data_IF_978366670942
#
_entry.id   IF_978366670942
#
_cell.length_a   1.000
_cell.length_b   1.000
_cell.length_c   1.000
_cell.angle_alpha   90.00
_cell.angle_beta   90.00
_cell.angle_gamma   90.00
#
_symmetry.space_group_name_H-M   'P 1'
#
loop_
_entity.id
_entity.type
_entity.pdbx_description
1 polymer ?
#
# COMPACT_ATOMS: atom_id res chain seq x y z
N UNK A 1 53.21 14.56 24.18
CA UNK A 1 53.32 13.69 22.28
C UNK A 1 51.79 13.55 22.38
N UNK A 2 51.29 13.54 21.34
CA UNK A 2 50.01 13.04 20.63
C UNK A 2 50.35 12.15 19.79
N UNK A 3 49.83 10.51 20.27
CA UNK A 3 49.87 9.54 19.32
C UNK A 3 49.00 9.25 18.48
N UNK A 4 48.97 9.72 17.25
CA UNK A 4 47.89 9.22 16.08
C UNK A 4 48.05 7.79 15.76
N UNK A 5 46.61 7.50 15.74
CA UNK A 5 46.49 6.16 15.73
C UNK A 5 45.73 6.17 14.44
N UNK A 6 46.21 5.85 12.96
CA UNK A 6 45.36 5.37 11.63
C UNK A 6 45.17 3.79 11.80
N UNK A 7 43.58 3.80 12.37
CA UNK A 7 43.04 2.58 11.59
C UNK A 7 43.13 2.31 10.38
N UNK A 8 43.88 1.16 9.51
CA UNK A 8 43.53 0.93 8.23
C UNK A 8 42.20 -0.09 8.74
N UNK A 9 41.34 0.14 8.28
CA UNK A 9 40.18 -0.84 8.10
C UNK A 9 40.57 -1.14 6.81
N UNK A 10 40.99 -2.44 6.62
CA UNK A 10 40.68 -3.17 5.42
C UNK A 10 39.66 -3.41 4.58
N UNK A 11 39.04 -2.62 3.45
CA UNK A 11 37.66 -2.59 2.51
C UNK A 11 37.95 -3.81 1.82
N UNK A 12 37.57 -4.96 2.29
CA UNK A 12 37.56 -5.97 1.25
C UNK A 12 36.13 -5.74 0.97
N UNK A 13 36.48 -5.26 -0.43
CA UNK A 13 35.79 -4.90 -1.44
C UNK A 13 35.42 -6.27 -1.48
N UNK A 14 34.22 -7.25 -1.32
CA UNK A 14 33.35 -8.40 -1.87
C UNK A 14 32.62 -7.52 -3.16
N UNK A 15 32.77 -7.68 -4.21
CA UNK A 15 32.34 -7.55 -5.46
C UNK A 15 31.37 -8.74 -5.46
N UNK A 16 30.71 -8.64 -4.79
CA UNK A 16 29.21 -9.49 -4.91
C UNK A 16 28.81 -9.46 -6.64
N UNK A 17 29.31 -10.59 -7.15
CA UNK A 17 29.39 -11.14 -8.47
C UNK A 17 28.05 -11.11 -8.63
N UNK A 18 27.25 -10.11 -9.31
CA UNK A 18 26.27 -9.97 -10.01
C UNK A 18 26.20 -11.66 -11.11
N UNK A 19 25.96 -12.60 -10.68
CA UNK A 19 25.23 -13.39 -11.07
C UNK A 19 23.83 -12.86 -11.70
N UNK A 20 23.94 -12.95 -12.65
CA UNK A 20 22.31 -12.82 -13.56
C UNK A 20 21.40 -14.01 -13.64
N UNK A 21 19.91 -13.55 -12.05
CA UNK A 21 19.54 -14.52 -12.22
C UNK A 21 18.75 -15.26 -13.20
N UNK A 22 19.17 -16.97 -13.65
CA UNK A 22 18.38 -17.20 -14.33
C UNK A 22 16.69 -16.97 -14.52
N UNK A 23 16.21 -15.96 -15.80
CA UNK A 23 15.27 -16.18 -16.68
C UNK A 23 15.42 -14.38 -15.32
N UNK A 24 15.21 -13.00 -16.58
CA UNK A 24 14.88 -12.22 -15.91
C UNK A 24 13.55 -12.21 -15.70
N UNK A 25 12.42 -12.68 -15.01
CA UNK A 25 11.49 -12.00 -14.57
C UNK A 25 11.18 -10.95 -15.36
N UNK A 26 10.05 -10.44 -16.04
CA UNK A 26 9.75 -9.22 -16.22
C UNK A 26 9.17 -8.40 -14.98
N UNK A 27 9.72 -6.91 -14.93
CA UNK A 27 9.18 -6.34 -13.87
C UNK A 27 7.81 -6.17 -13.11
N UNK A 28 7.89 -6.39 -12.01
CA UNK A 28 6.34 -6.39 -11.59
C UNK A 28 5.91 -5.51 -10.59
N UNK A 29 4.53 -4.61 -11.40
CA UNK A 29 3.94 -3.82 -10.35
C UNK A 29 2.92 -4.11 -9.33
N UNK A 30 3.31 -3.46 -8.31
CA UNK A 30 2.01 -3.44 -7.68
C UNK A 30 1.06 -2.13 -7.63
N UNK A 31 -0.03 -2.63 -7.59
CA UNK A 31 -1.41 -1.51 -8.18
C UNK A 31 -1.99 -1.99 -6.99
N UNK A 32 -2.09 -0.30 -6.01
CA UNK A 32 -3.44 -0.63 -4.75
C UNK A 32 -4.25 0.60 -4.97
N UNK A 33 -5.75 0.38 -4.78
CA UNK A 33 -6.67 1.50 -4.83
C UNK A 33 -7.23 2.13 -3.57
N UNK A 34 -8.02 2.83 -3.22
CA UNK A 34 -9.39 2.86 -2.08
C UNK A 34 -9.75 3.72 -2.72
N UNK A 35 -11.64 2.83 -2.31
CA UNK A 35 -12.73 3.59 -2.83
C UNK A 35 -13.51 3.73 -1.44
N UNK A 36 -14.43 4.90 -0.84
CA UNK A 36 -15.12 4.92 -0.03
C UNK A 36 -16.13 4.64 -0.51
N UNK A 37 -17.06 3.80 0.86
CA UNK A 37 -18.34 3.69 0.29
C UNK A 37 -19.38 4.55 1.51
N UNK A 38 -20.41 4.99 1.01
CA UNK A 38 -21.59 4.99 1.94
C UNK A 38 -22.31 4.58 2.30
N UNK A 39 -22.67 4.21 3.38
CA UNK A 39 -24.31 3.57 3.88
C UNK A 39 -25.24 4.51 3.45
N UNK A 40 -26.50 3.94 2.76
CA UNK A 40 -27.85 4.35 3.03
C UNK A 40 -28.50 5.13 4.06
N UNK A 41 -29.22 5.98 4.06
CA UNK A 41 -29.72 6.98 5.49
C UNK A 41 -30.34 6.04 6.53
N UNK A 42 -30.62 4.72 5.93
CA UNK A 42 -31.48 3.96 6.55
C UNK A 42 -31.26 3.16 7.72
N UNK A 43 -29.84 3.63 7.91
CA UNK A 43 -28.84 2.74 8.96
C UNK A 43 -28.94 1.23 9.03
N UNK A 44 -29.34 0.80 7.86
CA UNK A 44 -29.67 -1.24 8.05
C UNK A 44 -28.85 -1.90 8.03
N UNK A 45 -28.22 -2.83 8.79
CA UNK A 45 -27.17 -3.72 8.88
C UNK A 45 -26.69 -4.82 7.74
N UNK A 46 -26.96 -4.19 6.30
CA UNK A 46 -27.44 -5.05 5.64
C UNK A 46 -26.35 -4.98 4.35
N UNK A 47 -25.82 -5.50 3.46
CA UNK A 47 -25.10 -5.12 2.15
C UNK A 47 -26.30 -4.86 0.98
N UNK A 48 -26.17 -3.11 0.90
CA UNK A 48 -27.05 -2.46 0.21
C UNK A 48 -26.14 -1.43 -0.84
N UNK A 49 -27.13 -1.26 -2.12
CA UNK A 49 -26.49 -0.41 -3.00
C UNK A 49 -25.36 0.66 -3.04
N UNK A 50 -24.01 0.57 -2.57
CA UNK A 50 -23.10 1.71 -2.26
C UNK A 50 -23.31 2.54 -3.35
N UNK A 51 -23.49 3.83 -3.38
CA UNK A 51 -23.46 4.70 -4.28
C UNK A 51 -21.90 5.33 -4.05
N UNK A 52 -20.93 4.51 -5.16
CA UNK A 52 -19.69 5.47 -5.27
C UNK A 52 -19.58 6.82 -5.11
N UNK A 53 -18.76 7.11 -4.00
CA UNK A 53 -18.58 8.82 -3.79
C UNK A 53 -17.40 8.88 -4.88
N UNK A 54 -17.60 9.31 -5.80
CA UNK A 54 -17.02 9.71 -7.24
C UNK A 54 -15.45 10.77 -6.79
N UNK A 55 -14.89 10.15 -5.43
CA UNK A 55 -13.98 10.67 -5.04
C UNK A 55 -12.77 10.21 -5.38
N UNK A 56 -12.22 10.24 -6.77
CA UNK A 56 -10.90 10.43 -7.48
C UNK A 56 -9.88 9.48 -6.68
N UNK A 57 -10.30 8.50 -6.53
CA UNK A 57 -9.19 7.01 -6.48
C UNK A 57 -7.79 7.64 -5.76
N UNK A 58 -7.30 7.44 -4.28
CA UNK A 58 -6.47 7.06 -3.80
C UNK A 58 -5.35 5.79 -4.93
N UNK A 59 -4.85 6.55 -5.85
CA UNK A 59 -4.17 4.93 -6.69
C UNK A 59 -2.81 5.00 -6.31
N UNK A 60 -2.28 3.99 -6.13
CA UNK A 60 -0.82 4.03 -5.81
C UNK A 60 -0.16 2.74 -6.82
N UNK A 61 0.58 2.83 -7.69
CA UNK A 61 1.21 2.25 -8.82
C UNK A 61 2.98 2.32 -8.59
N UNK A 62 3.69 1.12 -8.23
CA UNK A 62 4.90 0.89 -7.78
C UNK A 62 5.55 -0.32 -8.13
N UNK A 63 6.93 0.00 -8.44
CA UNK A 63 7.80 -1.55 -8.92
C UNK A 63 7.90 -2.25 -7.47
N UNK A 64 7.65 -3.72 -7.55
CA UNK A 64 7.86 -4.38 -6.29
C UNK A 64 9.31 -4.18 -5.76
N UNK A 65 9.39 -4.04 -4.48
CA UNK A 65 10.86 -3.94 -3.71
C UNK A 65 11.18 -2.37 -3.58
N UNK A 66 10.05 -1.36 -3.99
CA UNK A 66 9.94 -0.25 -4.05
C UNK A 66 8.85 0.25 -3.09
N UNK A 67 8.83 1.15 -2.03
CA UNK A 67 8.20 1.91 -1.25
C UNK A 67 7.48 2.92 -1.75
N UNK A 68 5.81 2.76 -1.69
CA UNK A 68 5.17 3.77 -2.10
C UNK A 68 3.63 3.92 -1.01
N UNK A 69 3.16 5.42 -1.35
CA UNK A 69 2.13 6.08 -0.10
C UNK A 69 1.79 7.08 -0.91
N UNK A 70 -0.05 6.46 -0.52
CA UNK A 70 -0.71 8.39 -0.95
C UNK A 70 -1.86 7.98 0.09
N UNK A 71 -1.89 9.31 -0.06
CA UNK A 71 -3.18 10.27 1.17
C UNK A 71 -3.76 11.15 0.61
N UNK A 72 -5.17 11.04 1.56
CA UNK A 72 -6.05 12.20 1.42
C UNK A 72 -6.64 12.85 2.75
N UNK A 73 -7.64 13.35 2.92
CA UNK A 73 -8.01 14.05 3.78
C UNK A 73 -8.59 12.84 5.35
N UNK A 74 -8.55 11.99 4.56
CA UNK A 74 -9.54 10.70 5.83
C UNK A 74 -8.52 9.97 5.90
N UNK A 75 -7.85 9.43 4.89
CA UNK A 75 -6.86 7.74 4.85
C UNK A 75 -5.42 8.28 4.37
N UNK A 76 -4.29 7.11 5.00
CA UNK A 76 -3.37 7.16 4.25
C UNK A 76 -3.02 5.68 4.32
N UNK A 77 -2.49 5.39 2.60
CA UNK A 77 -2.11 4.41 2.72
C UNK A 77 -0.46 4.44 2.25
N UNK A 78 0.09 3.22 3.13
CA UNK A 78 1.81 2.83 2.70
C UNK A 78 1.87 1.39 2.30
N UNK A 79 2.47 1.47 1.16
CA UNK A 79 2.23 0.22 0.53
C UNK A 79 3.96 -0.13 0.32
N UNK A 80 4.25 -1.42 0.73
CA UNK A 80 6.02 -1.85 0.33
C UNK A 80 6.03 -3.49 0.54
N UNK A 81 6.55 -3.83 -0.56
CA UNK A 81 6.79 -5.17 -0.95
C UNK A 81 8.24 -5.61 -1.17
N UNK A 82 8.64 -6.97 -1.19
CA UNK A 82 10.08 -7.72 -1.52
C UNK A 82 9.73 -8.76 -2.32
N UNK A 83 10.65 -9.14 -2.58
CA UNK A 83 10.74 -10.99 -3.15
C UNK A 83 11.71 -11.48 -2.73
N UNK A 84 11.21 -12.57 -1.67
CA UNK A 84 12.24 -13.60 -0.89
C UNK A 84 12.94 -14.48 -2.33
N UNK A 85 13.99 -15.39 -1.27
CA UNK A 85 15.04 -16.29 -2.60
C UNK A 85 14.08 -17.16 -2.98
N UNK A 86 13.09 -17.65 -2.97
CA UNK A 86 12.18 -18.55 -4.00
C UNK A 86 11.20 -17.86 -4.57
N UNK A 87 11.50 -16.24 -4.71
CA UNK A 87 10.81 -15.70 -6.28
C UNK A 87 9.60 -15.46 -5.66
N UNK A 88 9.00 -15.53 -4.42
CA UNK A 88 7.52 -14.86 -3.80
C UNK A 88 7.52 -13.79 -3.81
N UNK A 89 6.62 -12.78 -4.03
CA UNK A 89 6.53 -11.16 -3.87
C UNK A 89 5.62 -11.51 -2.27
N UNK A 90 5.98 -10.45 -1.44
CA UNK A 90 5.43 -10.23 -0.38
C UNK A 90 5.17 -8.73 -0.66
N UNK A 91 3.76 -8.50 -0.02
CA UNK A 91 3.39 -7.24 0.11
C UNK A 91 3.37 -6.72 1.50
N UNK A 92 3.38 -5.96 2.23
CA UNK A 92 2.82 -5.29 3.40
C UNK A 92 2.58 -3.71 3.03
N UNK A 93 0.82 -4.09 3.77
CA UNK A 93 0.12 -2.06 3.79
C UNK A 93 -0.64 -2.08 4.53
N UNK A 94 -0.30 -0.77 5.20
CA UNK A 94 -0.29 0.17 6.45
C UNK A 94 -1.55 0.61 5.84
N UNK A 95 -2.61 0.89 6.23
CA UNK A 95 -3.88 1.91 6.29
C UNK A 95 -3.84 2.78 7.52
N UNK A 96 -3.87 3.90 7.27
CA UNK A 96 -3.95 4.69 8.81
C UNK A 96 -4.71 5.99 8.14
N UNK A 97 -5.57 6.17 9.39
CA UNK A 97 -6.40 7.37 9.29
C UNK A 97 -5.06 8.59 9.42
N UNK A 98 -5.20 9.96 8.18
CA UNK A 98 -4.57 10.66 7.70
C UNK A 98 -4.13 11.86 8.64
N UNK A 99 -5.11 12.33 9.34
CA UNK A 99 -5.09 13.13 10.67
C UNK A 99 -3.95 12.78 12.06
N UNK A 100 -4.72 11.42 12.50
CA UNK A 100 -3.96 11.06 13.87
C UNK A 100 -2.95 10.06 13.50
N UNK A 101 -2.58 9.53 12.53
CA UNK A 101 -1.87 8.76 12.11
C UNK A 101 -1.85 7.40 12.88
N UNK A 102 -3.21 6.71 13.34
CA UNK A 102 -3.62 5.77 13.81
C UNK A 102 -3.49 4.26 12.57
N UNK A 103 -3.24 3.31 12.84
CA UNK A 103 -3.03 2.48 11.86
C UNK A 103 -4.59 2.19 12.37
N UNK A 104 -5.25 1.74 10.56
CA UNK A 104 -6.74 1.70 10.78
C UNK A 104 -6.71 0.29 10.09
N UNK A 105 -6.04 -0.28 9.90
CA UNK A 105 -5.51 -1.88 9.24
C UNK A 105 -4.10 -1.75 8.62
N UNK A 106 -3.54 -3.05 8.88
CA UNK A 106 -2.46 -3.59 8.34
C UNK A 106 -2.52 -5.12 8.19
N UNK A 107 -1.71 -5.34 6.91
CA UNK A 107 -1.32 -6.78 6.13
C UNK A 107 0.11 -6.62 6.06
N UNK A 108 0.44 -7.78 6.81
CA UNK A 108 2.71 -7.29 6.69
C UNK A 108 2.64 -9.20 5.86
N UNK A 109 3.83 -8.90 5.26
CA UNK A 109 4.22 -10.07 4.60
C UNK A 109 3.08 -11.06 4.04
N UNK A 110 2.24 -10.55 3.20
CA UNK A 110 0.75 -11.34 2.46
C UNK A 110 1.71 -11.76 1.31
N UNK A 111 1.57 -13.13 0.23
CA UNK A 111 2.11 -13.16 -0.28
C UNK A 111 0.75 -13.13 -1.59
N UNK A 112 0.66 -12.21 -2.57
CA UNK A 112 -0.69 -11.57 -3.38
C UNK A 112 -0.70 -12.48 -4.34
N UNK A 113 -1.03 -14.44 -4.25
CA UNK A 113 -1.52 -14.91 -5.08
C UNK A 113 -2.66 -14.21 -5.78
N UNK A 114 -3.68 -13.89 -5.85
CA UNK A 114 -5.04 -13.20 -5.86
C UNK A 114 -4.96 -11.77 -5.51
N UNK A 115 -6.31 -10.88 -6.23
CA UNK A 115 -6.47 -9.55 -5.70
C UNK A 115 -6.57 -9.49 -3.92
N UNK A 116 -5.79 -8.51 -3.29
CA UNK A 116 -6.05 -8.24 -2.21
C UNK A 116 -7.15 -7.45 -2.23
N UNK A 117 -8.26 -7.59 -1.13
CA UNK A 117 -9.83 -6.63 -0.81
C UNK A 117 -9.84 -6.62 0.79
N UNK A 118 -9.43 -5.56 0.83
CA UNK A 118 -9.93 -5.03 2.32
C UNK A 118 -10.87 -3.93 2.69
N UNK A 119 -11.69 -4.42 3.88
CA UNK A 119 -12.35 -3.48 4.13
C UNK A 119 -12.02 -2.63 5.27
N UNK A 120 -11.59 -1.59 5.92
CA UNK A 120 -11.23 -0.37 6.69
C UNK A 120 -12.65 -0.01 6.89
N UNK A 121 -12.70 -0.10 8.40
CA UNK A 121 -13.52 0.78 9.21
C UNK A 121 -13.22 2.24 9.49
N UNK A 122 -13.34 3.19 9.01
CA UNK A 122 -12.53 4.79 9.02
C UNK A 122 -13.30 5.23 10.94
N UNK A 123 -11.76 5.39 11.01
CA UNK A 123 -11.89 6.56 12.74
C UNK A 123 -13.73 7.17 12.99
N UNK A 124 -14.23 7.40 14.42
CA UNK A 124 -14.80 8.02 14.20
C UNK A 124 -14.90 9.81 13.73
N UNK A 125 -13.63 10.34 14.14
CA UNK A 125 -13.49 11.40 13.42
C UNK A 125 -13.55 11.67 11.70
N UNK A 126 -13.15 10.62 11.45
CA UNK A 126 -13.01 10.52 10.28
C UNK A 126 -14.15 10.40 9.22
N UNK A 127 -14.92 9.62 10.03
CA UNK A 127 -16.43 9.68 9.54
C UNK A 127 -17.44 10.76 9.68
N UNK A 128 -17.45 11.01 10.63
CA UNK A 128 -17.50 12.60 10.65
C UNK A 128 -17.09 13.85 9.82
N UNK A 129 -15.78 13.62 9.64
CA UNK A 129 -15.08 14.62 8.72
C UNK A 129 -15.85 14.52 7.24
N UNK A 130 -16.16 13.12 6.78
CA UNK A 130 -16.75 13.01 5.74
C UNK A 130 -18.38 13.05 5.68
N UNK A 131 -18.69 12.49 6.74
CA UNK A 131 -20.17 13.27 6.62
C UNK A 131 -20.49 14.77 6.09
N UNK A 132 -19.14 15.26 7.02
CA UNK A 132 -19.36 16.61 6.83
C UNK A 132 -19.24 17.12 5.43
N UNK A 133 -18.29 16.81 4.54
CA UNK A 133 -18.01 17.17 3.19
C UNK A 133 -19.13 16.07 2.07
N UNK A 134 -19.42 14.87 2.26
CA UNK A 134 -19.96 14.41 1.61
C UNK A 134 -21.69 14.09 1.78
N UNK A 135 -22.62 14.58 3.13
CA UNK A 135 -23.64 14.34 3.57
C UNK A 135 -24.40 13.04 3.49
N UNK A 136 -23.61 12.35 3.97
CA UNK A 136 -23.66 10.74 3.71
C UNK A 136 -23.50 10.00 5.57
N UNK A 137 -23.84 9.40 5.77
CA UNK A 137 -23.96 8.52 7.07
C UNK A 137 -23.42 7.46 7.01
N UNK A 138 -22.35 6.89 7.83
CA UNK A 138 -20.93 6.26 7.39
C UNK A 138 -20.42 6.09 6.15
N UNK A 139 -19.34 5.67 6.48
CA UNK A 139 -18.25 5.54 5.39
C UNK A 139 -17.08 4.73 5.53
N UNK A 140 -16.75 3.51 4.85
CA UNK A 140 -15.77 2.12 4.93
C UNK A 140 -14.72 2.75 3.72
N UNK A 141 -13.91 2.55 3.74
CA UNK A 141 -12.71 2.52 2.58
C UNK A 141 -12.20 0.93 2.29
N UNK A 142 -12.77 0.64 1.07
CA UNK A 142 -12.19 -0.36 0.50
C UNK A 142 -10.52 -0.25 -0.21
N UNK A 143 -10.19 -1.29 0.24
CA UNK A 143 -8.68 -1.05 -0.33
C UNK A 143 -8.85 -2.01 -1.04
N UNK A 144 -8.48 -2.25 -2.34
CA UNK A 144 -8.35 -3.23 -3.40
C UNK A 144 -6.46 -3.07 -3.98
N UNK A 145 -5.45 -4.43 -4.12
CA UNK A 145 -4.27 -4.22 -4.02
C UNK A 145 -4.40 -5.52 -5.05
N UNK A 146 -3.66 -5.60 -6.29
CA UNK A 146 -2.76 -6.48 -7.17
C UNK A 146 -1.65 -6.30 -7.33
N UNK A 147 -0.86 -7.43 -8.00
CA UNK A 147 0.35 -7.49 -8.85
C UNK A 147 0.41 -7.86 -9.62
N UNK A 148 0.73 -7.43 -10.81
CA UNK A 148 0.68 -7.75 -12.15
C UNK A 148 2.22 -7.66 -13.21
N UNK A 149 2.33 -8.39 -14.15
CA UNK A 149 3.81 -7.88 -14.62
C UNK A 149 3.28 -6.63 -15.41
N UNK A 150 4.62 -5.55 -15.24
CA UNK A 150 4.85 -4.62 -16.14
C UNK A 150 4.49 -4.93 -17.71
N UNK A 151 3.31 -4.30 -18.36
CA UNK A 151 3.37 -4.23 -19.92
C UNK A 151 4.30 -3.93 -20.29
N UNK A 152 5.22 -4.45 -21.17
CA UNK A 152 5.90 -3.95 -22.32
C UNK A 152 5.40 -3.27 -23.09
N UNK A 153 3.86 -3.14 -22.96
CA UNK A 153 3.02 -2.67 -24.46
C UNK A 153 3.05 -0.86 -24.06
N UNK A 154 3.20 -0.33 -23.40
CA UNK A 154 3.73 1.42 -23.20
C UNK A 154 4.44 2.12 -23.55
N UNK A 155 4.41 2.07 -25.18
CA UNK A 155 4.94 2.61 -25.60
C UNK A 155 5.17 4.31 -25.76
#
# INVERSE_FOLDING_TARGET
MKILVILIAAVTATTAWAGSPKGTRAPKILSCGVVYNAENKAGSEVPGVYEDLDTAKLDIKTEIGKPASSGDGFVKVQVSSLTDQDGRDFVTVDVLDAKSKVILAKVKNTVLTEPLNLFVRLSDEARVRMKKKYKGDLAWAELWCSVADKDETAN
#
